data_IF_665103036040
#
_entry.id   IF_665103036040
#
_cell.length_a   1.000
_cell.length_b   1.000
_cell.length_c   1.000
_cell.angle_alpha   90.00
_cell.angle_beta   90.00
_cell.angle_gamma   90.00
#
_symmetry.space_group_name_H-M   'P 1'
#
loop_
_entity.id
_entity.type
_entity.pdbx_description
1 polymer ?
#
# COMPACT_ATOMS: atom_id res chain seq x y z
N UNK A 1 -8.07 22.38 36.10
CA UNK A 1 -8.95 21.23 36.71
C UNK A 1 -9.43 20.94 35.34
N UNK A 2 -9.07 19.65 34.44
CA UNK A 2 -8.85 18.19 34.28
C UNK A 2 -9.98 17.90 34.28
N UNK A 3 -10.63 17.52 32.90
CA UNK A 3 -10.83 16.02 32.89
C UNK A 3 -10.41 15.58 31.21
N UNK A 4 -9.64 14.81 30.98
CA UNK A 4 -9.85 13.99 30.11
C UNK A 4 -10.55 13.91 28.74
N UNK A 5 -9.28 14.58 27.88
CA UNK A 5 -9.24 14.09 26.59
C UNK A 5 -9.27 12.44 26.71
N UNK A 6 -10.00 11.93 27.04
CA UNK A 6 -10.37 10.20 26.81
C UNK A 6 -9.99 9.60 25.57
N UNK A 7 -9.18 8.68 25.72
CA UNK A 7 -8.44 8.26 24.31
C UNK A 7 -9.96 8.18 23.18
N UNK A 8 -9.92 8.84 22.18
CA UNK A 8 -10.42 8.84 20.89
C UNK A 8 -10.88 7.02 20.69
N UNK A 9 -11.82 6.55 21.08
CA UNK A 9 -12.35 5.28 21.07
C UNK A 9 -12.45 5.70 19.26
N UNK A 10 -10.75 4.80 18.46
CA UNK A 10 -11.12 4.34 17.13
C UNK A 10 -12.61 3.88 17.15
N UNK A 11 -13.90 4.52 16.74
CA UNK A 11 -15.30 3.41 16.09
C UNK A 11 -14.81 2.18 15.70
N UNK A 12 -14.72 1.48 15.53
CA UNK A 12 -14.55 -0.11 15.02
C UNK A 12 -14.43 -0.19 13.79
N UNK A 13 -15.53 0.90 12.93
CA UNK A 13 -15.58 1.01 12.15
C UNK A 13 -14.46 1.76 11.26
N UNK A 14 -13.57 2.41 12.27
CA UNK A 14 -12.62 3.53 11.29
C UNK A 14 -11.21 2.53 11.32
N UNK A 15 -11.07 1.29 12.16
CA UNK A 15 -9.52 0.15 12.00
C UNK A 15 -10.40 -0.90 10.53
N UNK A 16 -11.47 -1.04 11.00
CA UNK A 16 -11.90 -1.75 9.57
C UNK A 16 -11.93 -1.06 8.48
N UNK A 17 -11.76 0.05 8.33
CA UNK A 17 -11.63 1.14 7.51
C UNK A 17 -10.24 1.01 6.83
N UNK A 18 -9.21 0.76 8.01
CA UNK A 18 -8.07 0.98 7.51
C UNK A 18 -7.36 -0.30 7.13
N UNK A 19 -7.62 -1.34 7.92
CA UNK A 19 -7.58 -2.65 7.47
C UNK A 19 -8.33 -2.85 5.91
N UNK A 20 -9.44 -2.44 5.15
CA UNK A 20 -9.82 -2.78 3.97
C UNK A 20 -8.93 -2.01 3.13
N UNK A 21 -8.58 -0.13 3.50
CA UNK A 21 -7.57 0.29 2.89
C UNK A 21 -6.29 -0.30 2.84
N UNK A 22 -5.91 -0.77 3.43
CA UNK A 22 -4.21 -1.53 3.48
C UNK A 22 -4.25 -2.99 2.56
N UNK A 23 -5.46 -3.56 2.54
CA UNK A 23 -5.80 -4.69 1.87
C UNK A 23 -5.75 -4.33 0.43
N UNK A 24 -6.59 -3.40 0.20
CA UNK A 24 -6.93 -3.21 -1.36
C UNK A 24 -5.48 -2.24 -1.88
N UNK A 25 -4.92 -1.69 -1.18
CA UNK A 25 -3.67 -0.90 -1.47
C UNK A 25 -2.61 -2.15 -1.84
N UNK A 26 -2.59 -3.12 -1.11
CA UNK A 26 -1.85 -4.13 -1.52
C UNK A 26 -1.81 -4.81 -2.56
N UNK A 27 -3.05 -5.31 -2.38
CA UNK A 27 -3.66 -6.25 -3.17
C UNK A 27 -3.72 -5.20 -4.71
N UNK A 28 -4.00 -4.32 -4.93
CA UNK A 28 -3.71 -3.36 -6.17
C UNK A 28 -2.11 -2.92 -6.78
N UNK A 29 -1.35 -3.04 -6.15
CA UNK A 29 0.10 -3.11 -6.14
C UNK A 29 0.62 -4.62 -6.45
N UNK A 30 0.19 -5.39 -5.58
CA UNK A 30 0.45 -6.65 -5.94
C UNK A 30 -0.03 -7.09 -7.54
N UNK A 31 -1.35 -7.22 -7.77
CA UNK A 31 -1.90 -7.00 -9.02
C UNK A 31 -1.24 -6.85 -9.85
N UNK A 32 -1.19 -5.54 -10.32
CA UNK A 32 -0.28 -4.43 -11.16
C UNK A 32 0.76 -5.32 -11.59
N UNK A 33 1.72 -5.98 -10.35
CA UNK A 33 2.99 -6.10 -10.56
C UNK A 33 3.04 -7.44 -11.47
N UNK A 34 1.80 -8.29 -10.86
CA UNK A 34 1.76 -9.29 -11.50
C UNK A 34 1.06 -9.36 -13.37
N UNK A 35 0.06 -8.69 -13.22
CA UNK A 35 -0.90 -8.32 -14.48
C UNK A 35 0.92 -7.90 -15.46
N UNK A 36 1.57 -6.71 -14.83
CA UNK A 36 2.56 -6.61 -15.84
C UNK A 36 4.14 -7.65 -15.99
N UNK A 37 3.85 -8.72 -15.41
CA UNK A 37 4.96 -9.32 -15.62
C UNK A 37 4.46 -10.99 -16.56
N UNK A 38 3.73 -11.01 -16.11
CA UNK A 38 2.83 -12.15 -17.05
C UNK A 38 2.67 -11.18 -18.11
N UNK A 39 3.41 -12.07 -19.29
CA UNK A 39 3.39 -11.90 -20.53
C UNK A 39 1.25 -12.14 -21.27
N UNK A 40 1.04 -12.23 -21.02
CA UNK A 40 -0.40 -12.06 -21.39
C UNK A 40 -0.85 -11.12 -22.82
N UNK A 41 -0.11 -11.95 -23.96
CA UNK A 41 -0.31 -11.28 -25.39
C UNK A 41 -1.75 -11.29 -25.64
N UNK A 42 -2.14 -9.65 -25.39
CA UNK A 42 -3.35 -9.53 -26.16
C UNK A 42 -3.01 -8.67 -27.29
N UNK A 43 -2.60 -9.76 -28.30
CA UNK A 43 -1.88 -8.41 -29.33
C UNK A 43 -3.17 -7.64 -30.05
N UNK A 44 -3.37 -6.82 -29.59
CA UNK A 44 -4.04 -5.49 -30.59
C UNK A 44 -3.23 -5.11 -31.40
N UNK A 45 -2.88 -5.80 -32.65
CA UNK A 45 -2.13 -5.45 -33.99
C UNK A 45 -2.83 -4.04 -34.63
N UNK A 46 -3.16 -2.47 -34.01
CA UNK A 46 -2.97 -1.74 -34.83
C UNK A 46 -2.01 -0.44 -34.70
N UNK A 47 -0.77 -0.77 -35.08
CA UNK A 47 -0.29 0.37 -35.67
C UNK A 47 0.50 1.18 -34.33
N UNK A 48 1.48 0.72 -33.93
CA UNK A 48 2.92 1.18 -33.35
C UNK A 48 2.62 1.94 -31.43
N UNK A 49 1.46 1.35 -31.03
CA UNK A 49 0.81 1.65 -29.86
C UNK A 49 1.22 -0.48 -29.02
N UNK A 50 2.52 -0.97 -28.59
CA UNK A 50 2.25 -2.42 -28.30
C UNK A 50 2.32 -1.86 -26.88
N UNK A 51 1.27 -1.64 -26.38
CA UNK A 51 0.79 -1.53 -25.14
C UNK A 51 0.60 -3.21 -24.23
N UNK A 52 1.36 -3.70 -24.27
CA UNK A 52 1.49 -5.28 -23.25
C UNK A 52 0.86 -4.96 -21.98
N UNK A 53 -0.42 -4.60 -21.51
CA UNK A 53 -1.39 -4.22 -20.68
C UNK A 53 -1.87 -5.84 -20.47
N UNK A 54 -1.98 -6.42 -19.60
CA UNK A 54 -2.63 -7.52 -19.26
C UNK A 54 -3.71 -6.78 -18.56
N UNK A 55 -5.30 -7.63 -18.93
CA UNK A 55 -6.33 -7.29 -18.11
C UNK A 55 -6.33 -7.28 -16.72
N UNK A 56 -5.07 -8.03 -16.17
CA UNK A 56 -5.17 -7.84 -14.67
C UNK A 56 -4.51 -6.54 -14.23
N UNK A 57 -3.69 -6.28 -15.11
CA UNK A 57 -2.61 -4.44 -14.67
C UNK A 57 -4.40 -3.69 -14.84
N UNK A 58 -4.83 -3.64 -15.84
CA UNK A 58 -6.09 -2.82 -15.38
C UNK A 58 -6.12 -2.94 -14.06
N UNK A 59 -7.20 -3.83 -13.98
CA UNK A 59 -8.24 -4.29 -12.67
C UNK A 59 -7.07 -3.78 -11.39
N UNK A 60 -5.95 -4.27 -11.35
CA UNK A 60 -4.86 -3.61 -10.32
C UNK A 60 -4.93 -2.06 -9.81
N UNK A 61 -4.80 -1.75 -11.40
CA UNK A 61 -4.79 -0.49 -11.50
C UNK A 61 -6.12 0.75 -10.92
N UNK A 62 -7.35 -0.44 -11.07
CA UNK A 62 -8.84 0.33 -10.61
C UNK A 62 -8.89 0.10 -9.16
N UNK A 63 -8.36 -1.36 -8.44
CA UNK A 63 -8.29 -1.35 -7.08
C UNK A 63 -7.11 -0.68 -6.26
N UNK A 64 -5.77 -0.30 -7.00
CA UNK A 64 -5.07 0.90 -6.45
C UNK A 64 -6.27 2.19 -6.30
N UNK A 65 -7.04 2.58 -7.87
CA UNK A 65 -7.44 3.96 -7.77
C UNK A 65 -8.50 4.18 -6.79
N UNK A 66 -9.28 2.93 -6.09
CA UNK A 66 -9.90 2.46 -5.39
C UNK A 66 -9.89 2.87 -3.61
N UNK A 67 -8.24 2.32 -3.50
CA UNK A 67 -7.71 2.56 -2.37
C UNK A 67 -7.00 3.83 -2.43
N UNK A 68 -7.01 4.51 -3.18
CA UNK A 68 -6.37 6.27 -3.10
C UNK A 68 -7.82 6.86 -2.21
N UNK A 69 -8.77 6.32 -3.11
CA UNK A 69 -10.33 6.94 -2.50
C UNK A 69 -10.15 6.86 -0.84
N UNK A 70 -10.33 5.64 -0.34
CA UNK A 70 -10.14 5.04 1.13
C UNK A 70 -9.29 6.22 1.71
N UNK A 71 -7.55 6.17 1.20
CA UNK A 71 -6.77 6.79 1.80
C UNK A 71 -7.06 8.23 1.79
N UNK A 72 -7.93 8.81 1.27
CA UNK A 72 -8.08 10.47 1.14
C UNK A 72 -8.96 10.39 2.31
N UNK A 73 -10.10 9.69 2.59
CA UNK A 73 -11.22 9.76 3.40
C UNK A 73 -10.49 9.59 4.85
N UNK A 74 -9.25 9.00 4.60
CA UNK A 74 -8.55 8.57 6.45
C UNK A 74 -7.69 9.72 6.55
N UNK A 75 -6.91 9.82 5.51
CA UNK A 75 -6.16 11.48 5.86
C UNK A 75 -7.15 12.75 6.14
N UNK A 76 -8.54 12.81 5.69
CA UNK A 76 -9.78 13.37 6.24
C UNK A 76 -10.00 13.65 7.50
N UNK A 77 -9.71 12.36 8.36
CA UNK A 77 -10.38 11.94 9.80
C UNK A 77 -9.10 11.86 10.69
N UNK A 78 -8.08 11.53 10.48
CA UNK A 78 -6.71 11.42 11.16
C UNK A 78 -5.72 12.55 10.81
N UNK A 79 -4.94 12.92 11.66
CA UNK A 79 -3.85 13.38 11.84
C UNK A 79 -2.89 12.69 11.07
N UNK A 80 -2.60 13.50 10.20
CA UNK A 80 -2.01 13.36 8.88
C UNK A 80 -0.27 13.08 9.28
N UNK A 81 0.65 13.80 10.21
CA UNK A 81 1.57 13.06 10.80
C UNK A 81 1.54 11.91 11.59
N UNK A 82 0.36 11.52 11.93
CA UNK A 82 0.25 9.88 12.51
C UNK A 82 -0.30 8.80 11.30
N UNK A 83 -0.95 9.06 10.57
CA UNK A 83 -1.49 8.38 9.93
C UNK A 83 -0.73 7.81 8.46
N UNK A 84 -0.37 8.83 7.90
CA UNK A 84 0.21 8.48 6.62
C UNK A 84 1.83 7.81 7.41
N UNK A 85 2.76 7.97 8.00
CA UNK A 85 3.71 7.16 8.40
C UNK A 85 3.13 5.99 9.24
N UNK A 86 2.19 6.03 9.96
CA UNK A 86 2.08 4.55 10.32
C UNK A 86 1.13 3.41 8.80
N UNK A 87 0.03 4.06 8.26
CA UNK A 87 0.10 2.84 6.77
C UNK A 87 0.65 2.92 5.76
N UNK A 88 1.94 3.75 5.30
CA UNK A 88 3.07 3.82 4.74
C UNK A 88 4.13 2.48 5.15
N UNK A 89 4.28 2.31 6.46
CA UNK A 89 4.73 1.39 6.93
C UNK A 89 4.29 -0.12 6.92
N UNK A 90 3.44 -0.18 6.78
CA UNK A 90 2.40 -1.64 7.11
C UNK A 90 2.39 -1.58 5.25
N UNK A 91 2.17 -0.93 4.87
CA UNK A 91 2.09 -1.34 3.17
C UNK A 91 3.38 -1.87 2.70
N UNK A 92 4.81 -0.93 3.40
CA UNK A 92 5.78 -1.10 2.48
C UNK A 92 5.93 -2.81 2.90
N UNK A 93 6.21 -2.56 4.36
CA UNK A 93 5.99 -3.81 5.27
C UNK A 93 5.45 -5.44 4.14
N UNK A 94 4.33 -4.79 4.18
CA UNK A 94 3.28 -6.00 3.71
C UNK A 94 3.78 -6.17 2.26
N UNK A 95 3.54 -5.36 1.45
CA UNK A 95 4.08 -5.33 0.06
C UNK A 95 5.68 -5.90 0.35
N UNK A 96 6.54 -5.70 0.66
CA UNK A 96 8.39 -6.41 0.65
C UNK A 96 7.34 -8.12 0.67
N UNK A 97 7.20 -8.31 1.89
CA UNK A 97 6.90 -10.00 2.35
C UNK A 97 6.00 -10.56 1.16
N UNK A 98 4.73 -9.88 0.87
CA UNK A 98 4.55 -10.62 -0.52
C UNK A 98 5.17 -10.63 -2.00
N UNK A 99 6.10 -9.52 -1.94
CA UNK A 99 7.10 -9.61 -2.95
C UNK A 99 7.60 -10.84 -3.00
N UNK A 100 8.86 -10.49 -2.06
CA UNK A 100 9.78 -12.00 -1.76
C UNK A 100 8.54 -13.43 -2.01
N UNK A 101 7.54 -13.73 -1.54
CA UNK A 101 6.49 -14.71 -1.64
C UNK A 101 5.88 -14.88 -3.50
N UNK A 102 5.20 -13.89 -3.53
CA UNK A 102 4.62 -14.34 -4.80
C UNK A 102 5.68 -13.88 -6.18
N UNK A 103 6.82 -13.04 -6.04
CA UNK A 103 7.48 -12.75 -7.41
C UNK A 103 8.83 -13.67 -7.26
N UNK A 104 9.01 -14.02 -6.16
CA UNK A 104 10.76 -15.15 -6.03
C UNK A 104 11.36 -14.23 -6.33
N UNK A 105 11.14 -12.69 -5.92
CA UNK A 105 12.64 -11.96 -6.83
C UNK A 105 13.75 -12.33 -5.73
N UNK A 106 14.82 -12.13 -6.03
CA UNK A 106 16.19 -12.12 -5.21
C UNK A 106 16.56 -11.01 -4.51
N UNK A 107 15.66 -10.77 -3.33
CA UNK A 107 16.40 -10.33 -2.10
C UNK A 107 17.75 -9.91 -1.62
N UNK A 108 18.11 -8.86 -3.14
CA UNK A 108 19.29 -8.34 -2.38
C UNK A 108 19.59 -7.51 -1.21
N UNK A 109 20.30 -8.22 -0.07
CA UNK A 109 20.56 -7.51 1.12
C UNK A 109 20.85 -6.07 1.44
N UNK A 110 20.86 -5.36 0.56
CA UNK A 110 20.66 -4.26 0.26
C UNK A 110 19.06 -3.42 0.57
N UNK A 111 18.10 -4.54 -0.45
CA UNK A 111 16.71 -4.17 -0.05
C UNK A 111 16.52 -4.15 1.24
N UNK A 112 16.93 -5.62 2.44
CA UNK A 112 16.58 -5.50 3.48
C UNK A 112 17.02 -5.09 4.34
N UNK A 113 17.52 -3.80 4.44
CA UNK A 113 18.50 -2.84 4.72
C UNK A 113 18.09 -1.69 4.90
N UNK A 114 17.36 -0.87 3.57
CA UNK A 114 16.51 -0.06 3.27
C UNK A 114 15.10 -0.39 3.97
N UNK A 115 14.86 -1.30 3.96
CA UNK A 115 13.03 -1.94 4.50
C UNK A 115 13.57 -1.93 6.06
N UNK A 116 14.20 -1.83 6.67
CA UNK A 116 14.56 -2.09 8.41
C UNK A 116 15.04 -0.62 8.09
N UNK A 117 15.37 0.35 8.02
CA UNK A 117 15.89 1.74 8.16
C UNK A 117 14.38 2.28 7.62
N UNK A 118 13.72 2.19 6.72
CA UNK A 118 12.32 3.03 6.61
C UNK A 118 11.52 2.67 7.95
N UNK A 119 11.23 1.42 8.50
CA UNK A 119 10.81 0.96 9.80
C UNK A 119 11.26 1.71 10.58
N UNK A 120 12.65 1.72 10.83
CA UNK A 120 12.58 3.02 12.30
C UNK A 120 12.84 4.16 11.80
N UNK A 121 12.56 4.64 11.02
CA UNK A 121 12.42 5.93 10.06
C UNK A 121 10.92 6.18 11.02
N UNK A 122 9.87 5.46 10.47
CA UNK A 122 8.64 5.74 10.77
C UNK A 122 7.94 5.12 12.39
N UNK A 123 9.39 4.62 12.76
CA UNK A 123 8.84 4.68 14.28
C UNK A 123 10.11 5.58 15.45
N UNK A 124 10.57 6.43 14.52
CA UNK A 124 11.08 7.91 15.00
C UNK A 124 10.15 8.89 14.50
N UNK A 125 9.59 9.01 13.49
CA UNK A 125 8.17 9.73 13.22
C UNK A 125 6.77 9.73 14.34
N UNK A 126 6.45 8.03 14.69
CA UNK A 126 5.91 7.93 15.77
C UNK A 126 6.19 8.37 17.29
N UNK A 127 7.38 8.08 17.38
CA UNK A 127 8.02 9.10 18.83
C UNK A 127 7.62 10.24 18.99
N UNK A 128 6.68 11.06 19.52
CA UNK A 128 6.22 12.17 19.51
C UNK A 128 6.86 12.80 20.79
N UNK A 129 7.43 13.72 20.57
CA UNK A 129 8.26 14.63 21.86
C UNK A 129 6.63 15.61 21.87
#
# INVERSE_FOLDING_TARGET
MSKEKGKEKMPMINIILIAIYLCLTIAGVILFKMGTQKEFVVSISAGVFNLKMSLLSILGLVCYLCSFLMYMFLISKFDISYIVPVTTGIVQVATFILAVLIFKEAVTTPKVAATILILIGIIIMNIKN
#
